data_IF_836244168761
#
_entry.id   IF_836244168761
#
_cell.length_a   1.000
_cell.length_b   1.000
_cell.length_c   1.000
_cell.angle_alpha   90.00
_cell.angle_beta   90.00
_cell.angle_gamma   90.00
#
_symmetry.space_group_name_H-M   'P 1'
#
loop_
_entity.id
_entity.type
_entity.pdbx_description
1 polymer ?
#
# COMPACT_ATOMS: atom_id res chain seq x y z
N UNK A 1 1.35 4.74 -0.84
CA UNK A 1 0.17 6.44 -0.61
C UNK A 1 -0.19 5.31 1.08
N UNK A 2 -1.14 4.36 0.85
CA UNK A 2 -2.16 4.53 2.19
C UNK A 2 -1.44 4.57 3.49
N UNK A 3 0.13 3.84 3.74
CA UNK A 3 0.66 3.62 5.02
C UNK A 3 1.05 5.52 5.30
N UNK A 4 1.47 6.53 4.38
CA UNK A 4 1.71 7.64 3.93
C UNK A 4 0.91 8.53 4.74
N UNK A 5 -0.40 8.31 4.81
CA UNK A 5 -1.94 8.90 4.85
C UNK A 5 -2.50 8.25 6.69
N UNK A 6 -1.57 7.41 6.51
CA UNK A 6 -1.55 6.91 8.64
C UNK A 6 -0.14 6.49 9.00
N UNK A 7 0.75 7.31 9.06
CA UNK A 7 2.34 6.98 9.89
C UNK A 7 2.23 6.73 10.98
N UNK A 8 1.26 6.86 12.11
CA UNK A 8 1.19 6.33 13.55
C UNK A 8 1.20 4.87 13.27
N UNK A 9 0.65 4.34 12.13
CA UNK A 9 0.23 2.88 12.06
C UNK A 9 2.12 2.36 12.43
N UNK A 10 2.89 3.14 11.88
CA UNK A 10 4.12 2.37 12.18
C UNK A 10 4.97 2.19 13.46
N UNK A 11 4.44 3.66 13.96
CA UNK A 11 4.69 3.44 15.91
C UNK A 11 4.04 2.72 16.31
N UNK A 12 2.33 2.31 15.93
CA UNK A 12 1.60 1.35 17.02
C UNK A 12 2.17 -0.13 16.64
N UNK A 13 2.77 -0.19 15.53
CA UNK A 13 3.08 -1.29 15.11
C UNK A 13 4.84 -1.80 16.31
N UNK A 14 5.64 -1.11 16.25
CA UNK A 14 7.04 -0.50 16.71
C UNK A 14 6.98 -0.64 18.30
N UNK A 15 5.30 -0.58 18.51
CA UNK A 15 4.99 -0.45 19.94
C UNK A 15 4.69 -1.93 20.99
N UNK A 16 3.82 -2.36 19.76
CA UNK A 16 3.08 -3.75 20.22
C UNK A 16 3.44 -4.69 19.37
N UNK A 17 4.76 -5.11 19.96
CA UNK A 17 5.16 -6.03 18.88
C UNK A 17 4.38 -7.72 18.88
N UNK A 18 3.90 -8.18 17.56
CA UNK A 18 3.06 -9.41 17.73
C UNK A 18 4.38 -10.30 16.67
N UNK A 19 4.53 -11.74 17.00
CA UNK A 19 5.01 -12.57 15.92
C UNK A 19 4.69 -13.08 14.88
N UNK A 20 3.49 -12.85 15.15
CA UNK A 20 2.45 -13.11 14.08
C UNK A 20 1.90 -12.20 12.75
N UNK A 21 2.36 -11.16 13.00
CA UNK A 21 2.37 -9.95 12.33
C UNK A 21 3.31 -9.51 11.26
N UNK A 22 2.78 -9.78 9.83
CA UNK A 22 3.45 -8.57 9.03
C UNK A 22 3.10 -7.56 8.17
N UNK A 23 3.70 -6.32 8.36
CA UNK A 23 3.18 -5.57 7.52
C UNK A 23 3.75 -5.42 6.07
N UNK A 24 3.25 -6.14 4.64
CA UNK A 24 3.65 -5.37 3.26
C UNK A 24 3.22 -4.68 2.69
N UNK A 25 4.28 -3.48 2.59
CA UNK A 25 3.52 -2.10 1.92
C UNK A 25 4.51 -2.52 0.45
N UNK A 26 3.23 -2.06 -0.56
CA UNK A 26 3.73 -2.23 -2.22
C UNK A 26 4.03 -0.25 -2.13
N UNK A 27 5.36 -0.28 -2.29
CA UNK A 27 5.68 0.89 -2.79
C UNK A 27 6.08 1.39 -3.91
N UNK A 28 5.09 1.48 -4.90
CA UNK A 28 5.22 1.73 -6.07
C UNK A 28 5.33 3.49 -6.22
N UNK A 29 5.85 4.50 -5.30
CA UNK A 29 6.05 5.47 -5.54
C UNK A 29 4.93 6.22 -5.88
N UNK A 30 3.89 5.89 -5.91
CA UNK A 30 2.50 6.81 -6.41
C UNK A 30 0.92 6.44 -5.98
N UNK A 31 -0.24 7.42 -5.97
CA UNK A 31 -1.29 6.73 -5.76
C UNK A 31 -1.70 6.61 -6.61
N UNK A 32 -1.72 4.83 -6.99
CA UNK A 32 -2.69 4.33 -8.06
C UNK A 32 -3.91 4.78 -8.84
N UNK A 33 -4.45 4.65 -7.35
CA UNK A 33 -6.25 4.84 -7.42
C UNK A 33 -6.53 6.31 -8.12
N UNK A 34 -5.09 7.30 -8.02
CA UNK A 34 -5.87 8.49 -8.30
C UNK A 34 -5.32 9.38 -9.69
N UNK A 35 -5.07 8.19 -10.89
CA UNK A 35 -4.21 8.69 -11.78
C UNK A 35 -2.59 8.48 -11.41
N UNK A 36 -2.19 7.58 -10.95
CA UNK A 36 -0.61 7.47 -10.63
C UNK A 36 -0.26 8.48 -10.18
N UNK A 37 -0.39 10.05 -9.43
CA UNK A 37 -0.16 11.15 -8.78
C UNK A 37 0.98 10.75 -7.84
N UNK A 38 2.20 11.20 -8.12
CA UNK A 38 3.43 10.30 -7.35
C UNK A 38 3.67 11.08 -5.72
N UNK A 39 4.15 9.99 -5.17
CA UNK A 39 3.68 10.16 -3.65
C UNK A 39 5.06 10.62 -2.75
N UNK A 40 5.33 11.51 -1.76
CA UNK A 40 6.62 11.22 -1.10
C UNK A 40 7.87 10.03 -0.64
N UNK A 41 7.48 8.94 -1.15
CA UNK A 41 7.86 8.04 -1.01
C UNK A 41 8.62 6.98 -2.09
N UNK A 42 8.07 7.75 -3.28
CA UNK A 42 8.57 8.03 -4.53
C UNK A 42 9.57 8.75 -4.64
N UNK A 43 9.95 10.03 -3.26
CA UNK A 43 10.89 10.91 -3.68
C UNK A 43 11.65 10.71 -2.50
N UNK A 44 11.70 11.69 -1.32
CA UNK A 44 12.72 11.68 -0.17
C UNK A 44 12.40 10.71 0.84
N UNK A 45 10.88 10.30 0.81
CA UNK A 45 10.45 9.67 2.06
C UNK A 45 11.29 8.10 2.19
N UNK A 46 12.27 7.74 3.19
CA UNK A 46 12.66 6.31 2.97
C UNK A 46 11.50 5.66 4.32
N UNK A 47 10.69 4.96 3.53
CA UNK A 47 9.63 4.12 4.44
C UNK A 47 10.12 2.90 5.46
N UNK A 48 11.26 2.46 4.66
CA UNK A 48 12.28 1.69 5.35
C UNK A 48 12.28 2.28 6.54
N UNK A 49 13.33 3.86 6.20
CA UNK A 49 14.49 4.04 8.02
C UNK A 49 12.89 4.46 8.28
N UNK A 50 12.10 5.24 8.30
CA UNK A 50 11.00 5.31 9.13
C UNK A 50 10.58 4.63 10.19
N UNK A 51 10.28 3.51 9.43
CA UNK A 51 9.72 1.96 9.87
C UNK A 51 10.68 1.83 11.09
N UNK A 52 12.06 1.73 10.64
CA UNK A 52 13.41 1.49 11.95
C UNK A 52 13.02 2.53 12.78
N UNK A 53 13.02 4.36 12.38
CA UNK A 53 12.91 5.02 13.88
C UNK A 53 11.72 5.61 14.07
N UNK A 54 10.41 4.46 14.09
CA UNK A 54 9.18 4.09 14.71
C UNK A 54 9.44 3.01 15.69
N UNK A 55 10.41 2.38 15.42
CA UNK A 55 10.89 1.06 16.76
C UNK A 55 10.81 0.16 16.18
N UNK A 56 10.15 -0.03 14.22
CA UNK A 56 10.12 -1.65 14.34
C UNK A 56 11.60 -2.12 14.08
N UNK A 57 11.62 -3.52 14.68
CA UNK A 57 12.96 -3.83 14.84
C UNK A 57 13.39 -4.78 13.68
N UNK A 58 12.40 -5.33 12.53
CA UNK A 58 12.88 -5.78 11.81
C UNK A 58 12.24 -5.48 10.23
N UNK A 59 12.96 -4.67 9.67
CA UNK A 59 12.52 -4.07 8.42
C UNK A 59 13.24 -4.40 7.33
N UNK A 60 12.57 -5.16 6.02
CA UNK A 60 13.22 -5.42 5.00
C UNK A 60 12.45 -4.59 3.87
N UNK A 61 13.51 -4.58 3.28
CA UNK A 61 13.63 -3.52 2.11
C UNK A 61 13.67 -5.00 0.70
N UNK A 62 12.89 -5.09 -0.31
CA UNK A 62 13.07 -5.82 -1.47
C UNK A 62 12.39 -4.96 -2.85
N UNK A 63 13.34 -5.59 -3.78
CA UNK A 63 12.15 -5.42 -5.74
C UNK A 63 10.85 -6.52 -5.62
N UNK A 64 9.68 -6.13 -6.54
CA UNK A 64 8.63 -6.27 -6.54
C UNK A 64 8.92 -7.58 -7.28
N UNK A 65 10.55 -8.10 -7.79
CA UNK A 65 10.65 -9.86 -8.27
C UNK A 65 10.85 -10.58 -7.06
N UNK A 66 11.10 -10.13 -6.12
CA UNK A 66 11.56 -11.18 -5.14
C UNK A 66 10.64 -10.97 -3.74
N UNK A 67 9.79 -9.56 -3.72
CA UNK A 67 8.52 -9.97 -3.25
C UNK A 67 7.85 -11.04 -2.22
N UNK A 68 7.46 -12.01 -3.13
CA UNK A 68 7.06 -13.50 -3.04
C UNK A 68 8.19 -14.12 -1.98
N UNK A 69 9.37 -14.28 -2.12
CA UNK A 69 10.53 -14.52 -1.35
C UNK A 69 10.75 -14.35 -0.27
N UNK A 70 10.67 -12.85 -0.80
CA UNK A 70 10.75 -12.41 1.38
C UNK A 70 9.51 -12.20 2.03
N UNK A 71 8.43 -12.56 1.43
CA UNK A 71 7.04 -12.72 2.32
C UNK A 71 7.19 -14.15 3.16
N UNK A 72 7.77 -15.04 2.28
CA UNK A 72 7.84 -16.63 2.87
C UNK A 72 8.91 -16.48 3.58
N UNK A 73 10.24 -15.65 3.48
CA UNK A 73 11.26 -15.50 4.56
C UNK A 73 10.91 -14.85 6.04
N UNK A 74 9.69 -14.04 5.67
CA UNK A 74 9.03 -13.33 7.35
C UNK A 74 8.05 -14.41 7.98
N UNK A 75 7.36 -14.93 6.88
CA UNK A 75 6.09 -15.99 7.31
C UNK A 75 6.96 -17.48 8.24
N UNK A 76 8.23 -18.04 7.81
CA UNK A 76 9.00 -18.70 8.19
C UNK A 76 9.54 -18.09 9.48
N UNK A 77 10.38 -16.84 9.55
CA UNK A 77 10.83 -16.41 10.61
C UNK A 77 10.01 -16.42 11.68
N UNK A 78 8.82 -16.31 11.95
CA UNK A 78 8.33 -16.07 13.45
C UNK A 78 8.08 -14.84 13.94
N UNK A 79 8.39 -13.61 13.20
CA UNK A 79 8.97 -13.14 14.10
C UNK A 79 8.04 -11.86 12.82
N UNK A 80 7.73 -10.02 13.76
CA UNK A 80 7.23 -9.13 13.44
C UNK A 80 7.74 -8.81 12.16
N UNK A 81 7.34 -8.64 10.98
CA UNK A 81 7.93 -7.44 9.88
C UNK A 81 7.87 -7.07 9.26
N UNK A 82 8.28 -5.25 8.88
CA UNK A 82 7.60 -4.96 8.07
C UNK A 82 8.33 -5.19 6.67
N UNK A 83 8.08 -5.33 5.65
CA UNK A 83 8.62 -5.46 4.56
C UNK A 83 8.05 -4.45 3.43
N UNK A 84 9.05 -3.54 3.13
CA UNK A 84 9.27 -2.71 2.19
C UNK A 84 9.29 -3.39 0.56
N UNK A 85 8.32 -3.69 -0.05
CA UNK A 85 8.03 -4.00 -1.76
C UNK A 85 8.18 -2.76 -2.58
N UNK A 86 9.77 -2.55 -2.83
CA UNK A 86 9.87 -1.54 -4.27
C UNK A 86 9.74 -2.12 -5.50
N UNK A 87 8.38 -1.53 -6.37
CA UNK A 87 7.82 -1.43 -7.47
C UNK A 87 7.84 -0.20 -8.25
N UNK A 88 7.31 -0.96 -9.62
CA UNK A 88 7.56 0.28 -10.72
C UNK A 88 5.95 1.15 -10.34
N UNK A 89 5.92 2.49 -10.63
CA UNK A 89 4.61 2.86 -10.54
C UNK A 89 4.05 2.71 -11.98
N UNK A 90 2.52 2.55 -12.27
CA UNK A 90 1.70 1.91 -13.02
C UNK A 90 0.77 1.22 -13.06
N UNK A 91 -0.09 1.47 -13.44
CA UNK A 91 -1.75 1.21 -13.70
C UNK A 91 -2.09 0.38 -14.96
N UNK A 92 -3.03 -0.26 -14.87
CA UNK A 92 -3.68 -0.22 -16.91
C UNK A 92 -4.13 0.81 -17.04
N UNK A 93 -3.70 1.03 -18.38
CA UNK A 93 -4.33 1.93 -18.88
C UNK A 93 -5.63 2.09 -19.10
N UNK A 94 -6.77 2.29 -17.72
CA UNK A 94 -8.32 2.42 -17.95
C UNK A 94 -9.04 4.13 -19.30
N UNK A 95 -9.63 3.39 -19.76
CA UNK A 95 -10.17 4.97 -20.43
C UNK A 95 -10.95 6.00 -19.24
N UNK A 96 -10.68 7.50 -19.70
CA UNK A 96 -11.70 8.34 -18.86
C UNK A 96 -13.07 7.94 -18.76
N UNK A 97 -13.69 8.25 -17.78
CA UNK A 97 -15.05 7.79 -18.15
C UNK A 97 -15.82 8.97 -18.78
N UNK A 98 -16.71 8.65 -19.36
CA UNK A 98 -16.99 9.93 -20.58
C UNK A 98 -18.04 10.70 -19.46
N UNK A 99 -18.49 9.50 -19.06
CA UNK A 99 -19.88 9.82 -18.62
C UNK A 99 -20.21 11.29 -17.69
N UNK A 100 -21.48 12.42 -17.57
CA UNK A 100 -21.14 13.14 -16.68
C UNK A 100 -21.43 12.35 -15.34
N UNK A 101 -21.01 13.13 -14.31
CA UNK A 101 -21.62 13.30 -12.83
C UNK A 101 -23.23 12.48 -12.97
N UNK A 102 -23.79 13.71 -13.43
CA UNK A 102 -25.37 13.61 -13.52
C UNK A 102 -25.67 12.13 -14.10
N UNK A 103 -24.94 11.36 -14.93
CA UNK A 103 -25.32 10.23 -15.26
C UNK A 103 -25.06 9.12 -14.95
N UNK A 104 -23.96 9.58 -14.42
CA UNK A 104 -23.17 8.53 -13.33
C UNK A 104 -24.52 8.03 -11.90
N UNK A 105 -24.84 9.29 -11.93
CA UNK A 105 -25.83 9.05 -10.63
C UNK A 105 -27.20 8.75 -10.88
N UNK A 106 -27.47 8.85 -12.22
CA UNK A 106 -28.67 8.19 -12.19
C UNK A 106 -29.30 6.59 -12.73
N UNK A 107 -27.61 6.39 -13.40
CA UNK A 107 -27.50 5.02 -13.40
C UNK A 107 -27.21 4.38 -12.35
N UNK A 108 -26.63 4.58 -11.37
CA UNK A 108 -26.52 4.06 -10.03
C UNK A 108 -27.96 3.77 -9.02
N UNK A 109 -28.68 4.68 -9.14
CA UNK A 109 -29.89 4.62 -8.57
C UNK A 109 -31.01 3.91 -9.54
N UNK A 110 -30.61 3.85 -10.70
CA UNK A 110 -31.88 3.08 -11.29
C UNK A 110 -31.05 1.01 -11.26
N UNK A 111 -29.84 1.36 -11.58
CA UNK A 111 -29.36 -0.02 -10.91
C UNK A 111 -29.60 -0.71 -9.65
N UNK A 112 -29.82 -0.10 -8.24
CA UNK A 112 -30.16 -0.25 -7.27
C UNK A 112 -31.57 -0.16 -6.62
N UNK A 113 -32.40 -0.15 -7.58
CA UNK A 113 -33.86 -0.11 -7.61
C UNK A 113 -34.24 -1.23 -8.21
N UNK A 114 -33.58 -1.52 -9.99
CA UNK A 114 -33.78 -3.14 -10.03
C UNK A 114 -34.54 -3.97 -9.34
N UNK A 115 -34.95 -5.01 -9.30
CA UNK A 115 -35.51 -6.08 -8.37
C UNK A 115 -34.53 -7.10 -8.97
N UNK A 116 -33.79 -8.07 -7.89
CA UNK A 116 -33.08 -8.83 -7.72
C UNK A 116 -33.53 -9.76 -8.71
#
# INVERSE_FOLDING_TARGET
GSVLTNLGTLSTIGNNTADNFILLIIDNGSYGSTGDQPTYAGRRTDLKKVAEACGCENVVECQAKDTAKTLETALASRRMTVIVSKCQSGNIPVPVIELPPVVIRHRFMNEVAAPA
#
